data_IF_718757632821
#
_entry.id   IF_718757632821
#
_cell.length_a   1.000
_cell.length_b   1.000
_cell.length_c   1.000
_cell.angle_alpha   90.00
_cell.angle_beta   90.00
_cell.angle_gamma   90.00
#
_symmetry.space_group_name_H-M   'P 1'
#
loop_
_entity.id
_entity.type
_entity.pdbx_description
1 polymer ?
#
# COMPACT_ATOMS: atom_id res chain seq x y z
N UNK A 1 21.88 -12.15 -22.53
CA UNK A 1 20.36 -12.22 -21.73
C UNK A 1 19.75 -11.89 -23.31
N UNK A 2 18.74 -12.55 -23.22
CA UNK A 2 18.11 -12.63 -24.57
C UNK A 2 17.03 -11.93 -24.86
N UNK A 3 16.74 -10.87 -25.67
CA UNK A 3 15.28 -9.97 -26.04
C UNK A 3 14.54 -10.71 -25.80
N UNK A 4 13.98 -11.64 -25.97
CA UNK A 4 12.68 -12.61 -25.20
C UNK A 4 12.69 -12.11 -23.97
N UNK A 5 13.25 -11.86 -23.13
CA UNK A 5 12.94 -12.15 -21.66
C UNK A 5 12.39 -10.70 -21.37
N UNK A 6 13.09 -9.69 -21.92
CA UNK A 6 12.79 -8.45 -21.66
C UNK A 6 11.42 -8.48 -22.02
N UNK A 7 11.20 -8.85 -23.10
CA UNK A 7 9.38 -8.66 -23.82
C UNK A 7 8.65 -9.12 -22.75
N UNK A 8 8.41 -10.33 -22.32
CA UNK A 8 8.06 -10.90 -21.45
C UNK A 8 7.47 -10.19 -20.10
N UNK A 9 8.38 -9.44 -19.62
CA UNK A 9 8.37 -8.64 -18.43
C UNK A 9 7.67 -7.10 -19.50
N UNK A 10 8.50 -5.98 -20.09
CA UNK A 10 8.08 -5.06 -20.32
C UNK A 10 6.66 -4.80 -20.88
N UNK A 11 5.96 -5.80 -21.78
CA UNK A 11 4.94 -5.87 -22.54
C UNK A 11 3.84 -5.68 -21.61
N UNK A 12 3.53 -6.93 -20.38
CA UNK A 12 2.70 -6.86 -19.61
C UNK A 12 2.58 -5.19 -19.08
N UNK A 13 3.94 -5.18 -18.26
CA UNK A 13 3.75 -3.57 -17.13
C UNK A 13 2.85 -2.41 -18.95
N UNK A 14 4.06 -2.35 -19.72
CA UNK A 14 2.87 -1.22 -20.58
C UNK A 14 1.96 -1.26 -20.78
N UNK A 15 0.90 -2.42 -20.84
CA UNK A 15 -0.26 -2.87 -20.80
C UNK A 15 -0.78 -2.24 -19.77
N UNK A 16 0.10 -2.84 -18.43
CA UNK A 16 -1.08 -2.22 -17.23
C UNK A 16 -0.71 -0.84 -16.89
N UNK A 17 0.29 -0.24 -17.36
CA UNK A 17 0.45 1.21 -17.57
C UNK A 17 -0.51 2.35 -18.18
N UNK A 18 -0.54 1.75 -19.20
CA UNK A 18 -2.02 2.38 -20.60
C UNK A 18 -3.53 2.03 -19.75
N UNK A 19 -3.46 1.02 -19.20
CA UNK A 19 -5.18 1.11 -18.71
C UNK A 19 -5.15 1.51 -17.48
N UNK A 20 -4.04 1.99 -16.80
CA UNK A 20 -4.30 2.65 -15.79
C UNK A 20 -3.87 4.64 -16.00
N UNK A 21 -3.70 4.98 -17.29
CA UNK A 21 -3.42 5.60 -17.60
C UNK A 21 -5.00 6.59 -18.53
N UNK A 22 -5.39 5.44 -18.85
CA UNK A 22 -6.86 5.47 -19.50
C UNK A 22 -7.99 5.51 -18.39
N UNK A 23 -7.48 5.58 -17.19
CA UNK A 23 -8.62 5.66 -16.06
C UNK A 23 -9.53 4.99 -15.46
N UNK A 24 -9.13 3.75 -16.25
CA UNK A 24 -9.54 2.18 -15.84
C UNK A 24 -8.89 1.85 -14.45
N UNK A 25 -9.64 0.76 -14.11
CA UNK A 25 -9.24 0.07 -12.60
C UNK A 25 -8.69 -0.52 -12.53
N UNK A 26 -7.47 -0.59 -11.21
CA UNK A 26 -6.31 -1.50 -11.12
C UNK A 26 -6.43 -2.65 -11.37
N UNK A 27 -7.72 -3.60 -10.98
CA UNK A 27 -8.44 -4.95 -11.22
C UNK A 27 -7.83 -5.67 -12.51
N UNK A 28 -8.43 -4.46 -13.62
CA UNK A 28 -8.69 -4.64 -14.67
C UNK A 28 -7.73 -4.40 -15.61
N UNK A 29 -6.78 -3.60 -15.52
CA UNK A 29 -5.53 -3.30 -15.60
C UNK A 29 -4.41 -4.63 -15.35
N UNK A 30 -4.97 -5.07 -14.00
CA UNK A 30 -4.00 -6.55 -13.73
C UNK A 30 -4.82 -7.67 -14.32
N UNK A 31 -5.82 -7.84 -14.46
CA UNK A 31 -6.42 -8.57 -15.22
C UNK A 31 -5.89 -8.84 -16.85
N UNK A 32 -5.56 -7.73 -17.64
CA UNK A 32 -5.55 -7.84 -18.97
C UNK A 32 -3.97 -8.27 -19.15
N UNK A 33 -3.07 -7.61 -17.79
CA UNK A 33 -1.42 -7.69 -17.86
C UNK A 33 -0.97 -9.02 -17.67
N UNK A 34 -1.61 -9.84 -16.88
CA UNK A 34 -1.56 -11.11 -16.50
C UNK A 34 -1.97 -11.72 -17.54
N UNK A 35 -3.13 -12.14 -18.32
CA UNK A 35 -3.37 -12.76 -19.36
C UNK A 35 -2.51 -12.52 -20.54
N UNK A 36 -1.55 -11.31 -20.85
CA UNK A 36 -1.07 -10.89 -21.81
C UNK A 36 0.65 -11.23 -21.01
N UNK A 37 0.70 -11.39 -20.05
CA UNK A 37 1.91 -12.23 -19.77
C UNK A 37 2.16 -13.63 -19.86
N UNK A 38 1.12 -14.14 -19.54
CA UNK A 38 1.06 -15.71 -20.42
C UNK A 38 0.95 -15.70 -21.88
N UNK A 39 0.42 -15.14 -22.51
CA UNK A 39 0.57 -15.05 -23.91
C UNK A 39 1.84 -14.67 -24.70
N UNK A 40 2.37 -13.26 -24.13
CA UNK A 40 3.52 -13.14 -24.19
C UNK A 40 4.76 -14.14 -23.84
N UNK A 41 5.06 -14.99 -22.54
CA UNK A 41 5.51 -15.91 -22.68
C UNK A 41 5.78 -17.26 -23.48
N UNK A 42 3.98 -17.62 -23.86
CA UNK A 42 3.83 -18.57 -24.45
C UNK A 42 4.47 -18.69 -26.19
N UNK A 43 4.26 -17.36 -26.42
CA UNK A 43 5.04 -16.96 -27.62
C UNK A 43 6.52 -17.26 -27.89
N UNK A 44 7.00 -16.05 -26.85
CA UNK A 44 8.52 -16.34 -26.75
C UNK A 44 9.32 -18.14 -26.78
N UNK A 45 8.21 -18.53 -25.48
CA UNK A 45 9.22 -20.34 -26.04
C UNK A 45 8.72 -20.72 -27.04
N UNK A 46 7.57 -20.49 -27.66
CA UNK A 46 7.57 -21.12 -28.83
C UNK A 46 8.86 -20.71 -29.85
N UNK A 47 8.48 -18.94 -30.13
CA UNK A 47 10.15 -18.76 -30.95
C UNK A 47 11.74 -19.43 -30.80
N UNK A 48 12.06 -19.29 -29.42
CA UNK A 48 13.07 -19.86 -28.50
C UNK A 48 12.98 -21.42 -28.54
N UNK A 49 12.03 -22.69 -28.73
CA UNK A 49 12.09 -23.73 -28.89
C UNK A 49 12.43 -24.45 -30.16
N UNK A 50 10.95 -23.72 -31.49
CA UNK A 50 10.86 -24.42 -32.37
C UNK A 50 9.81 -25.56 -32.91
N UNK A 51 9.52 -25.79 -31.32
CA UNK A 51 9.01 -27.27 -31.44
C UNK A 51 7.84 -26.87 -30.65
N UNK A 52 6.22 -26.88 -31.38
CA UNK A 52 4.93 -26.24 -30.99
C UNK A 52 4.50 -27.26 -29.73
N UNK A 53 5.15 -28.17 -29.78
CA UNK A 53 4.41 -29.62 -29.20
C UNK A 53 4.68 -29.15 -27.57
N UNK A 54 6.22 -29.31 -27.67
CA UNK A 54 7.00 -29.15 -26.24
C UNK A 54 6.56 -27.59 -25.58
N UNK A 55 6.74 -26.65 -26.36
CA UNK A 55 6.38 -25.08 -25.83
C UNK A 55 4.69 -25.11 -25.33
N UNK A 56 3.87 -26.12 -26.32
CA UNK A 56 2.56 -25.99 -25.41
C UNK A 56 2.68 -27.09 -24.12
N UNK A 57 2.92 -28.19 -24.15
CA UNK A 57 3.05 -28.58 -22.95
C UNK A 57 3.73 -27.97 -21.72
N UNK A 58 4.55 -27.63 -22.12
CA UNK A 58 5.53 -26.59 -20.36
C UNK A 58 5.00 -25.38 -20.59
N UNK A 59 4.24 -24.78 -21.29
CA UNK A 59 3.87 -23.43 -20.81
C UNK A 59 2.38 -23.57 -19.91
N UNK A 60 1.41 -25.26 -20.72
CA UNK A 60 0.60 -25.78 -19.71
C UNK A 60 0.95 -25.93 -18.14
N UNK A 61 1.77 -26.88 -18.15
CA UNK A 61 2.60 -26.99 -16.81
C UNK A 61 2.73 -25.72 -15.96
N UNK A 62 3.52 -24.61 -16.60
CA UNK A 62 3.77 -23.20 -16.38
C UNK A 62 2.54 -22.71 -15.41
N UNK A 63 1.37 -22.48 -16.41
CA UNK A 63 0.08 -22.08 -16.10
C UNK A 63 -0.29 -22.57 -14.88
N UNK A 64 -0.36 -23.80 -15.06
CA UNK A 64 -0.90 -24.68 -13.91
C UNK A 64 -0.07 -24.53 -12.52
N UNK A 65 1.26 -24.47 -12.92
CA UNK A 65 2.59 -23.85 -11.20
C UNK A 65 1.88 -22.94 -10.67
N UNK A 66 1.51 -21.84 -11.68
CA UNK A 66 1.96 -20.63 -11.42
C UNK A 66 0.08 -20.34 -10.76
N UNK A 67 -0.95 -20.94 -11.40
CA UNK A 67 -2.29 -21.02 -10.55
C UNK A 67 -1.98 -21.65 -9.04
N UNK A 68 -1.67 -22.89 -8.86
CA UNK A 68 -0.83 -23.16 -7.89
C UNK A 68 -0.68 -22.17 -6.78
N UNK A 69 0.53 -21.70 -6.96
CA UNK A 69 1.47 -20.57 -6.27
C UNK A 69 0.28 -19.36 -6.23
N UNK A 70 0.07 -19.03 -6.89
CA UNK A 70 -1.32 -17.56 -6.91
C UNK A 70 -1.93 -17.88 -5.96
N UNK A 71 -3.11 -19.01 -5.94
CA UNK A 71 -3.84 -19.66 -5.22
C UNK A 71 -3.32 -19.91 -3.43
N UNK A 72 -2.32 -20.02 -3.16
CA UNK A 72 -1.62 -20.06 -1.91
C UNK A 72 -0.85 -18.77 -1.38
N UNK A 73 -1.05 -18.09 -2.13
CA UNK A 73 -0.66 -16.48 -2.16
C UNK A 73 -1.84 -15.99 -1.41
N UNK A 74 -3.31 -15.83 -2.34
CA UNK A 74 -4.52 -15.68 -1.72
C UNK A 74 -5.08 -16.31 -1.15
N UNK A 75 -4.79 -17.49 -0.48
CA UNK A 75 -4.81 -18.02 1.13
C UNK A 75 -4.52 -17.19 2.00
N UNK A 76 -3.32 -17.27 2.03
CA UNK A 76 -2.41 -16.26 2.75
C UNK A 76 -3.63 -14.56 2.95
N UNK A 77 -3.31 -14.34 1.84
CA UNK A 77 -4.24 -12.45 1.77
C UNK A 77 -5.46 -12.46 2.52
N UNK A 78 -6.00 -13.48 2.12
CA UNK A 78 -7.78 -13.92 2.62
C UNK A 78 -7.56 -14.09 4.20
N UNK A 79 -6.46 -14.87 4.57
CA UNK A 79 -6.42 -14.97 5.98
C UNK A 79 -5.84 -13.69 7.07
N UNK A 80 -5.17 -12.94 6.26
CA UNK A 80 -4.99 -11.20 6.84
C UNK A 80 -6.16 -10.54 6.52
N UNK A 81 -6.80 -10.69 5.91
CA UNK A 81 -7.79 -9.63 5.54
C UNK A 81 -9.00 -10.37 6.45
N UNK A 82 -9.31 -11.10 6.63
CA UNK A 82 -10.16 -11.90 7.54
C UNK A 82 -10.11 -11.30 9.03
N UNK A 83 -9.16 -11.11 9.62
CA UNK A 83 -8.12 -10.80 11.07
C UNK A 83 -8.83 -9.19 10.54
N UNK A 84 -8.21 -8.56 10.14
CA UNK A 84 -8.31 -7.84 10.09
C UNK A 84 -9.53 -6.78 9.41
N UNK A 85 -10.86 -7.58 9.03
CA UNK A 85 -12.30 -7.04 9.69
C UNK A 85 -12.14 -7.40 11.04
N UNK A 86 -12.17 -8.46 11.45
CA UNK A 86 -12.55 -8.97 12.65
C UNK A 86 -11.89 -7.82 13.96
N UNK A 87 -10.73 -7.06 13.61
CA UNK A 87 -10.42 -6.36 14.30
C UNK A 87 -11.21 -4.83 13.90
N UNK A 88 -11.24 -4.56 12.95
CA UNK A 88 -11.81 -3.47 12.31
C UNK A 88 -13.09 -3.21 13.02
N UNK A 89 -14.10 -4.05 13.06
CA UNK A 89 -15.59 -4.60 13.63
C UNK A 89 -15.56 -4.39 14.90
N UNK A 90 -14.59 -5.24 15.59
CA UNK A 90 -14.44 -4.57 17.02
C UNK A 90 -14.26 -3.28 17.21
N UNK A 91 -13.22 -2.37 17.13
CA UNK A 91 -13.01 -1.25 17.38
C UNK A 91 -14.47 -0.62 17.01
N UNK A 92 -14.68 -0.88 15.53
CA UNK A 92 -16.31 -0.23 15.69
C UNK A 92 -17.07 -0.58 16.74
N UNK A 93 -17.64 -1.42 17.26
CA UNK A 93 -18.46 -1.82 18.09
C UNK A 93 -18.01 -1.32 19.13
N UNK A 94 -16.87 -1.37 20.08
CA UNK A 94 -16.54 -1.39 21.18
C UNK A 94 -16.73 0.80 21.42
N UNK A 95 -16.61 1.16 20.46
CA UNK A 95 -16.53 2.92 20.61
C UNK A 95 -15.28 3.09 20.65
N UNK A 96 -14.03 2.36 20.80
CA UNK A 96 -12.69 2.55 20.80
C UNK A 96 -12.20 3.65 20.06
N UNK A 97 -12.41 3.84 18.53
CA UNK A 97 -12.85 4.95 17.96
C UNK A 97 -12.57 6.72 17.98
N UNK A 98 -14.45 6.35 19.02
CA UNK A 98 -14.38 7.71 19.01
C UNK A 98 -14.20 8.18 20.36
N UNK A 99 -13.59 7.30 21.60
CA UNK A 99 -12.90 7.67 22.80
C UNK A 99 -11.60 8.15 22.03
N UNK A 100 -11.02 7.41 21.10
CA UNK A 100 -9.62 7.96 20.90
C UNK A 100 -9.81 9.45 19.72
N UNK A 101 -10.26 9.69 19.11
CA UNK A 101 -10.43 10.83 18.71
C UNK A 101 -10.87 11.85 19.79
N UNK A 102 -11.78 12.01 20.69
CA UNK A 102 -12.46 12.65 21.62
C UNK A 102 -10.95 13.31 22.40
N UNK A 103 -9.99 11.44 22.97
CA UNK A 103 -9.25 12.28 23.54
C UNK A 103 -7.62 13.47 22.58
N UNK A 104 -7.39 12.83 21.21
CA UNK A 104 -7.16 13.42 20.48
C UNK A 104 -6.95 14.93 20.54
N UNK A 105 -8.17 15.15 19.91
CA UNK A 105 -8.98 16.36 20.65
C UNK A 105 -8.85 17.38 21.62
N UNK A 106 -8.73 16.33 22.72
CA UNK A 106 -8.41 17.05 24.29
C UNK A 106 -7.39 17.75 24.14
N UNK A 107 -6.10 16.60 23.47
CA UNK A 107 -5.14 17.10 23.57
C UNK A 107 -4.57 18.15 22.43
N UNK A 108 -5.57 18.29 21.09
CA UNK A 108 -4.96 19.20 20.61
C UNK A 108 -5.73 21.02 21.02
N UNK A 109 -6.54 20.84 22.14
CA UNK A 109 -6.84 22.14 22.22
C UNK A 109 -5.80 22.85 23.18
N UNK A 110 -4.66 22.09 23.22
CA UNK A 110 -3.22 23.03 23.62
C UNK A 110 -2.11 23.24 22.43
N UNK A 111 -1.98 22.04 21.60
CA UNK A 111 -1.33 22.29 20.76
C UNK A 111 -1.60 21.30 19.58
N UNK A 112 -1.87 21.92 18.21
CA UNK A 112 -2.36 21.24 16.76
C UNK A 112 -1.00 19.99 16.65
N UNK A 113 0.05 20.54 16.90
CA UNK A 113 0.93 19.89 16.60
C UNK A 113 1.39 18.20 17.15
N UNK A 114 0.50 18.44 18.38
CA UNK A 114 0.55 17.14 19.37
C UNK A 114 -0.43 16.42 18.95
N UNK A 115 -1.20 16.95 18.71
CA UNK A 115 -2.12 16.30 18.29
C UNK A 115 -2.30 15.40 16.78
N UNK A 116 -1.18 16.22 16.14
CA UNK A 116 -1.01 15.51 14.50
C UNK A 116 0.27 14.49 15.07
N UNK A 117 1.43 14.84 16.29
CA UNK A 117 2.29 13.86 16.12
C UNK A 117 1.67 12.27 16.71
N UNK A 118 0.57 12.64 17.69
CA UNK A 118 -0.31 11.54 18.71
C UNK A 118 -1.27 10.91 17.44
N UNK A 119 -1.81 11.39 16.41
CA UNK A 119 -1.81 10.81 15.43
C UNK A 119 -1.26 10.16 14.29
N UNK A 120 -0.38 10.43 14.20
CA UNK A 120 0.95 9.89 13.82
C UNK A 120 1.21 8.50 14.37
N UNK A 121 1.49 8.59 15.65
CA UNK A 121 1.44 7.03 15.95
C UNK A 121 0.54 6.20 16.43
N UNK A 122 -0.61 6.88 16.48
CA UNK A 122 -2.12 5.47 16.07
C UNK A 122 -1.85 5.57 15.30
N UNK A 123 -1.88 5.87 13.83
CA UNK A 123 -2.29 5.53 12.42
C UNK A 123 -1.10 4.59 12.18
N UNK A 124 -0.05 5.08 12.60
CA UNK A 124 1.04 3.73 12.32
C UNK A 124 0.58 2.48 13.24
N UNK A 125 0.37 2.29 14.31
CA UNK A 125 -0.29 1.65 15.43
C UNK A 125 -1.61 0.68 14.36
N UNK A 126 -2.51 1.19 14.41
CA UNK A 126 -3.55 0.85 13.21
C UNK A 126 -3.13 -0.01 12.35
N UNK A 127 -2.06 0.80 11.75
CA UNK A 127 -2.09 0.29 10.23
C UNK A 127 -0.61 -1.02 10.35
N UNK A 128 -0.68 -0.97 11.64
CA UNK A 128 0.56 -2.64 11.56
C UNK A 128 -0.14 -3.80 11.41
N UNK A 129 0.41 -4.23 10.21
CA UNK A 129 -0.37 -6.07 9.90
C UNK A 129 -1.32 -5.97 9.13
N UNK A 130 -2.22 -4.63 8.60
CA UNK A 130 -2.97 -4.58 8.04
C UNK A 130 -2.52 -4.28 6.34
N UNK A 131 -3.68 -4.61 5.58
CA UNK A 131 -3.55 -4.57 3.83
C UNK A 131 -3.72 -2.06 4.08
N UNK A 132 -2.87 -1.90 3.09
CA UNK A 132 -2.80 -0.20 3.56
C UNK A 132 -4.13 0.52 3.62
N UNK A 133 -4.94 -0.22 1.97
CA UNK A 133 -6.88 0.53 2.09
C UNK A 133 -7.57 0.12 3.23
N UNK A 134 -6.89 -1.35 3.96
CA UNK A 134 -8.07 -0.97 5.03
C UNK A 134 -7.42 -0.39 6.94
N UNK A 135 -6.00 -0.10 6.46
CA UNK A 135 -5.13 1.03 7.44
C UNK A 135 -5.97 2.21 7.26
N UNK A 136 -6.06 2.14 6.27
CA UNK A 136 -6.72 4.01 5.29
C UNK A 136 -8.01 4.01 6.25
N UNK A 137 -9.00 3.45 5.65
CA UNK A 137 -9.96 3.03 6.38
C UNK A 137 -10.53 3.13 7.87
N UNK A 138 -9.72 2.82 8.43
CA UNK A 138 -9.80 2.41 9.82
C UNK A 138 -9.46 4.19 10.31
N UNK A 139 -7.90 4.36 10.15
CA UNK A 139 -7.34 5.77 10.29
C UNK A 139 -8.35 6.90 10.06
N UNK A 140 -8.96 6.79 8.83
CA UNK A 140 -9.52 7.96 8.30
C UNK A 140 -10.77 7.76 9.04
N UNK A 141 -11.40 6.95 9.67
CA UNK A 141 -12.69 6.74 10.15
C UNK A 141 -12.54 7.56 11.88
N UNK A 142 -11.24 7.60 12.07
CA UNK A 142 -10.75 7.67 13.82
C UNK A 142 -10.45 8.90 13.41
N UNK A 143 -9.04 9.03 13.14
CA UNK A 143 -8.43 10.61 13.25
C UNK A 143 -8.86 11.65 12.17
N UNK A 144 -9.50 11.32 11.05
CA UNK A 144 -9.95 12.59 10.18
C UNK A 144 -10.83 13.31 10.56
N UNK A 145 -12.43 13.11 11.23
CA UNK A 145 -13.05 13.64 11.71
C UNK A 145 -12.20 14.72 13.75
N UNK A 146 -11.14 14.37 14.09
CA UNK A 146 -10.50 14.67 15.31
C UNK A 146 -9.86 15.54 14.41
N UNK A 147 -9.00 15.63 14.00
CA UNK A 147 -7.99 16.25 12.83
C UNK A 147 -8.66 18.11 11.89
N UNK A 148 -9.96 17.16 11.42
CA UNK A 148 -11.15 18.57 10.92
C UNK A 148 -11.47 18.94 11.99
N UNK A 149 -11.92 18.97 13.37
CA UNK A 149 -12.62 19.74 14.27
C UNK A 149 -10.92 20.61 14.70
N UNK A 150 -10.22 19.94 14.69
CA UNK A 150 -8.44 21.05 14.94
C UNK A 150 -8.57 21.99 14.39
N UNK A 151 -9.22 22.19 13.19
CA UNK A 151 -9.18 23.36 11.51
C UNK A 151 -7.97 22.49 10.77
N UNK A 152 -8.12 21.49 10.70
CA UNK A 152 -6.66 21.05 9.56
C UNK A 152 -7.63 20.97 8.29
N UNK A 153 -7.55 21.15 6.89
CA UNK A 153 -8.15 21.23 6.00
C UNK A 153 -8.90 19.47 5.60
N UNK A 154 -10.18 19.41 5.08
CA UNK A 154 -10.36 17.77 5.09
C UNK A 154 -9.33 17.04 3.96
N UNK A 155 -8.62 17.63 2.97
CA UNK A 155 -8.13 17.06 2.11
C UNK A 155 -6.53 16.69 2.79
N UNK A 156 -5.76 17.30 3.37
CA UNK A 156 -4.72 17.15 4.48
C UNK A 156 -5.16 16.09 5.47
N UNK A 157 -5.83 16.17 6.03
CA UNK A 157 -6.62 15.25 7.15
C UNK A 157 -6.27 14.17 6.70
N UNK A 158 -7.09 13.71 5.65
CA UNK A 158 -7.43 12.37 4.53
C UNK A 158 -6.07 12.04 3.92
N UNK A 159 -5.58 13.39 3.74
CA UNK A 159 -3.70 12.60 3.19
C UNK A 159 -2.79 12.37 4.26
N UNK A 160 -3.20 12.93 5.47
CA UNK A 160 -1.93 12.97 6.53
C UNK A 160 -2.03 11.46 6.79
N UNK A 161 -3.88 10.86 7.23
CA UNK A 161 -3.80 9.63 7.35
C UNK A 161 -3.59 8.72 6.53
N UNK A 162 -3.42 8.69 5.19
CA UNK A 162 -3.27 8.13 3.74
C UNK A 162 -1.76 7.54 4.25
N UNK A 163 -0.80 8.77 4.11
CA UNK A 163 0.33 8.97 4.11
C UNK A 163 1.24 7.70 5.69
N UNK A 164 0.53 7.53 6.38
CA UNK A 164 1.11 7.14 7.87
C UNK A 164 0.19 5.70 7.61
N UNK A 165 -0.38 5.26 7.16
CA UNK A 165 -1.34 4.19 7.10
C UNK A 165 -0.32 3.34 5.80
N UNK A 166 0.21 4.23 4.63
CA UNK A 166 1.41 3.49 3.73
C UNK A 166 2.39 3.01 4.30
N UNK A 167 3.05 4.44 5.46
CA UNK A 167 4.50 4.08 6.11
C UNK A 167 4.33 2.95 7.18
N UNK A 168 3.16 3.14 7.64
CA UNK A 168 2.85 1.47 9.11
C UNK A 168 3.26 0.14 8.18
N UNK A 169 3.83 -0.27 6.64
CA UNK A 169 4.25 -1.04 6.28
C UNK A 169 5.39 -1.07 6.66
N UNK A 170 6.29 -0.23 6.53
CA UNK A 170 7.68 0.26 6.73
C UNK A 170 8.15 0.03 7.93
N UNK A 171 7.37 0.60 9.23
CA UNK A 171 7.55 0.64 10.68
C UNK A 171 8.00 -0.16 11.55
N UNK A 172 9.02 -0.98 12.03
CA UNK A 172 8.94 -1.56 12.91
C UNK A 172 8.05 -1.62 13.90
N UNK A 173 6.99 -2.65 14.75
CA UNK A 173 7.44 -4.08 14.73
C UNK A 173 7.14 -4.96 13.89
N UNK A 174 6.24 -4.76 12.45
CA UNK A 174 5.56 -5.18 11.91
C UNK A 174 6.06 -5.28 10.24
N UNK A 175 6.05 -4.13 10.16
CA UNK A 175 6.98 -4.24 8.76
C UNK A 175 6.79 -5.01 7.83
N UNK A 176 5.58 -5.82 7.15
CA UNK A 176 5.61 -6.52 6.41
C UNK A 176 6.48 -6.28 4.82
N UNK A 177 6.44 -5.09 4.41
CA UNK A 177 6.86 -4.87 3.66
C UNK A 177 8.78 -5.30 3.26
N UNK A 178 9.14 -4.55 4.25
CA UNK A 178 10.26 -4.38 5.15
C UNK A 178 11.14 -6.43 5.17
N UNK A 179 9.80 -6.83 6.06
CA UNK A 179 9.89 -8.61 6.37
C UNK A 179 10.26 -9.04 5.02
N UNK A 180 9.29 -9.00 3.91
CA UNK A 180 9.53 -9.65 2.77
C UNK A 180 10.76 -9.52 1.99
N UNK A 181 11.38 -8.17 1.83
CA UNK A 181 12.32 -7.90 1.53
C UNK A 181 13.82 -8.41 1.76
N UNK A 182 13.97 -8.19 3.36
CA UNK A 182 14.67 -8.99 3.95
C UNK A 182 15.03 -10.50 4.06
N UNK A 183 13.69 -11.02 3.35
CA UNK A 183 14.01 -11.92 3.11
C UNK A 183 14.25 -12.66 1.95
N UNK A 184 14.24 -11.59 1.16
CA UNK A 184 14.97 -11.84 -0.36
C UNK A 184 16.39 -11.57 -0.62
N UNK A 185 17.08 -10.45 0.74
CA UNK A 185 18.14 -10.28 0.64
C UNK A 185 19.02 -10.97 1.85
N UNK A 186 18.21 -11.74 2.53
CA UNK A 186 18.64 -12.88 3.12
C UNK A 186 19.73 -12.15 4.55
N UNK A 187 18.38 -10.84 5.30
CA UNK A 187 19.16 -10.22 5.96
C UNK A 187 18.50 -10.40 7.23
N UNK A 188 18.77 -9.33 8.34
CA UNK A 188 17.84 -9.48 9.64
C UNK A 188 16.81 -8.31 9.17
N UNK A 189 15.92 -8.72 9.51
CA UNK A 189 14.13 -8.30 9.49
C UNK A 189 14.54 -6.76 9.78
N UNK A 190 14.66 -6.91 11.21
CA UNK A 190 14.96 -5.79 12.23
C UNK A 190 15.67 -4.65 12.00
N UNK A 191 16.97 -4.85 11.83
CA UNK A 191 17.87 -4.24 11.18
C UNK A 191 17.21 -3.53 10.14
N UNK A 192 17.08 -3.94 9.27
CA UNK A 192 16.75 -3.59 8.02
C UNK A 192 15.34 -2.96 8.13
N UNK A 193 14.31 -3.08 9.01
CA UNK A 193 13.08 -2.20 9.61
C UNK A 193 13.79 -0.66 9.89
N UNK A 194 14.78 -0.74 11.21
CA UNK A 194 15.20 0.15 11.31
C UNK A 194 16.04 0.87 10.42
N UNK A 195 16.76 0.48 9.41
CA UNK A 195 17.22 1.37 8.62
C UNK A 195 16.02 1.71 7.16
N UNK A 196 15.11 1.36 6.83
CA UNK A 196 14.45 1.77 5.91
C UNK A 196 13.53 3.10 6.56
N UNK A 197 13.25 2.82 8.35
CA UNK A 197 12.79 3.52 8.74
C UNK A 197 14.01 5.31 8.98
N UNK A 198 14.68 4.80 9.06
CA UNK A 198 15.90 6.08 8.38
C UNK A 198 16.00 6.89 7.39
N UNK A 199 16.14 5.79 6.26
CA UNK A 199 15.86 6.12 4.83
C UNK A 199 14.75 7.28 4.92
N UNK A 200 13.55 6.79 5.43
CA UNK A 200 12.44 7.05 5.36
C UNK A 200 11.93 8.65 6.35
N UNK A 201 12.99 8.74 7.17
CA UNK A 201 12.63 9.65 7.61
C UNK A 201 12.15 11.36 7.04
N UNK A 202 12.71 11.58 6.02
CA UNK A 202 12.14 12.65 5.24
C UNK A 202 10.30 12.11 5.08
N UNK A 203 10.24 11.40 4.73
CA UNK A 203 8.59 10.76 4.11
C UNK A 203 7.70 11.02 5.69
N UNK A 204 8.22 11.01 6.68
CA UNK A 204 7.18 11.04 7.96
C UNK A 204 7.08 13.11 8.38
N UNK A 205 7.94 13.54 7.79
CA UNK A 205 8.00 14.56 8.01
C UNK A 205 6.77 15.60 6.72
N UNK A 206 6.69 15.24 5.86
CA UNK A 206 5.91 15.80 4.78
C UNK A 206 4.53 15.53 5.15
N UNK A 207 3.26 14.73 5.40
CA UNK A 207 2.03 15.25 6.07
C UNK A 207 2.11 16.42 7.08
N UNK A 208 3.16 16.47 7.73
CA UNK A 208 3.16 17.58 8.96
C UNK A 208 3.23 18.63 7.70
N UNK A 209 3.73 19.13 6.92
CA UNK A 209 4.04 20.39 6.26
C UNK A 209 2.87 20.11 5.66
N UNK A 210 1.81 20.09 4.45
CA UNK A 210 1.00 20.41 4.40
C UNK A 210 -0.26 20.12 4.89
N UNK A 211 -0.49 19.52 6.17
CA UNK A 211 -1.53 20.50 7.31
C UNK A 211 -1.28 21.43 7.43
N UNK A 212 -0.03 21.93 7.71
CA UNK A 212 0.15 23.61 8.54
C UNK A 212 0.21 24.70 6.96
N UNK A 213 0.59 24.03 5.67
CA UNK A 213 0.43 24.88 4.67
C UNK A 213 -0.33 24.37 3.25
N UNK A 214 -1.29 24.12 3.59
CA UNK A 214 -2.30 23.56 2.66
C UNK A 214 -1.96 24.13 0.61
N UNK A 215 -1.09 25.21 0.76
CA UNK A 215 -0.85 25.47 -0.86
C UNK A 215 -0.07 24.52 -1.01
N UNK A 216 0.30 23.62 -0.61
CA UNK A 216 1.68 22.34 -0.87
C UNK A 216 0.68 21.08 -1.53
N UNK A 217 -0.45 21.11 -1.41
CA UNK A 217 -1.64 20.34 -1.99
C UNK A 217 -2.74 21.32 -3.55
N UNK A 218 -1.93 22.22 -3.28
CA UNK A 218 -2.95 23.49 -4.78
C UNK A 218 -3.98 23.01 -4.46
N UNK A 219 -4.78 23.79 -2.85
CA UNK A 219 -5.33 24.31 -2.51
C UNK A 219 -5.19 25.70 -1.73
N UNK A 220 -5.70 26.68 -2.30
CA UNK A 220 -5.60 28.10 -1.96
C UNK A 220 -5.94 28.90 -3.28
N UNK A 221 -5.09 30.22 -3.05
CA UNK A 221 -5.25 31.46 -3.85
C UNK A 221 -4.50 31.12 -4.62
N UNK A 222 -4.47 31.63 -6.28
CA UNK A 222 -2.69 31.51 -7.10
C UNK A 222 -2.04 32.38 -6.53
N UNK A 223 -1.87 33.22 -5.72
CA UNK A 223 -1.13 33.84 -5.34
C UNK A 223 -0.46 33.45 -3.77
N UNK A 224 -1.15 31.61 -3.44
CA UNK A 224 0.15 31.40 -2.50
C UNK A 224 0.73 30.05 -2.95
N UNK A 225 0.25 29.89 -4.28
CA UNK A 225 0.87 28.71 -4.62
C UNK A 225 1.84 29.09 -5.46
#
# INVERSE_FOLDING_TARGET
IRVTEYVVVLVPLAVFMFYLLRGYTVTMGAFWATLLALLTYAVCFIIDTKDLKTALTSTGKICFSTCIKGSSSIVEMCGILAGSQIVIALISLTGFATKLSSMIVALGENSVFLCLVCSMFVCILLGMGLPTTAAYVLGASVLSPALITLGVPPLAAHLFVMYYACLSALTPPVCVAVFMASGLAKSNWFKTGCLSCMVALPIFVIPFTFCYNPALLLEGSASQI
#
